data_IF_236151048123
#
_entry.id   IF_236151048123
#
_cell.length_a   1.000
_cell.length_b   1.000
_cell.length_c   1.000
_cell.angle_alpha   90.00
_cell.angle_beta   90.00
_cell.angle_gamma   90.00
#
_symmetry.space_group_name_H-M   'P 1'
#
loop_
_entity.id
_entity.type
_entity.pdbx_description
1 polymer ?
#
# COMPACT_ATOMS: atom_id res chain seq x y z
N UNK A 1 2.84 14.11 -5.27
CA UNK A 1 1.34 13.26 -6.42
C UNK A 1 1.98 12.17 -7.13
N UNK A 2 1.34 11.05 -7.62
CA UNK A 2 1.36 10.28 -8.43
C UNK A 2 0.26 10.86 -9.49
N UNK A 3 0.77 10.81 -10.63
CA UNK A 3 0.20 10.78 -11.84
C UNK A 3 -0.14 9.84 -12.84
N UNK A 4 -2.04 9.49 -12.96
CA UNK A 4 -2.26 8.76 -13.59
C UNK A 4 -3.25 9.85 -14.49
N UNK A 5 -3.44 9.18 -15.55
CA UNK A 5 -4.19 9.56 -16.76
C UNK A 5 -5.30 10.56 -16.70
N UNK A 6 -5.78 9.87 -15.56
CA UNK A 6 -7.59 10.73 -15.47
C UNK A 6 -7.29 11.84 -14.46
N UNK A 7 -6.60 11.26 -13.50
CA UNK A 7 -6.33 11.86 -12.21
C UNK A 7 -4.91 11.86 -11.24
N UNK A 8 -4.77 12.62 -10.68
CA UNK A 8 -3.46 12.61 -10.11
C UNK A 8 -3.62 12.30 -8.54
N UNK A 9 -3.04 11.62 -7.64
CA UNK A 9 -3.18 11.22 -6.40
C UNK A 9 -2.37 11.32 -5.72
N UNK A 10 -2.46 11.23 -4.14
CA UNK A 10 -1.52 11.43 -3.15
C UNK A 10 -2.42 10.48 -1.95
N UNK A 11 -1.30 9.15 -2.44
CA UNK A 11 -1.53 8.14 -1.58
C UNK A 11 -1.44 8.05 -0.32
N UNK A 12 -1.25 6.98 0.67
CA UNK A 12 -1.25 7.68 2.20
C UNK A 12 0.43 7.30 2.21
N UNK A 13 0.57 5.72 1.66
CA UNK A 13 2.11 5.12 1.51
C UNK A 13 1.92 4.74 0.36
N UNK A 14 3.31 4.95 -0.09
CA UNK A 14 3.94 4.58 -1.57
C UNK A 14 5.16 4.11 -1.76
N UNK A 15 5.40 3.21 -2.44
CA UNK A 15 6.74 2.61 -2.63
C UNK A 15 7.67 2.49 -3.54
N UNK A 16 8.51 3.06 -4.37
CA UNK A 16 9.58 3.09 -5.20
C UNK A 16 10.18 1.95 -5.61
N UNK A 17 10.72 1.57 -6.55
CA UNK A 17 11.52 0.19 -6.92
C UNK A 17 13.08 1.56 -6.79
N UNK A 18 14.38 1.51 -6.13
CA UNK A 18 15.65 2.26 -6.38
C UNK A 18 15.79 2.76 -7.83
N UNK A 19 15.08 1.75 -8.93
CA UNK A 19 15.72 2.06 -10.20
C UNK A 19 14.52 3.10 -10.90
N UNK A 20 13.57 3.17 -10.62
CA UNK A 20 12.45 4.49 -10.58
C UNK A 20 13.42 6.06 -9.83
N UNK A 21 13.10 5.74 -8.33
CA UNK A 21 13.30 6.85 -7.45
C UNK A 21 14.96 7.46 -7.06
N UNK A 22 15.88 6.64 -7.82
CA UNK A 22 17.16 7.57 -8.14
C UNK A 22 17.33 8.25 -9.01
N UNK A 23 16.25 9.28 -9.34
CA UNK A 23 16.16 9.90 -10.49
C UNK A 23 15.56 11.12 -9.95
N UNK A 24 14.86 10.95 -8.37
CA UNK A 24 13.60 12.12 -7.92
C UNK A 24 14.47 13.47 -7.74
N UNK A 25 14.12 14.45 -7.60
CA UNK A 25 14.49 15.36 -7.18
C UNK A 25 13.25 15.91 -5.57
N UNK A 26 14.53 17.05 -4.96
CA UNK A 26 14.03 17.54 -3.62
C UNK A 26 12.98 18.04 -3.82
N UNK A 27 12.09 18.78 -5.01
CA UNK A 27 11.41 19.28 -4.77
C UNK A 27 10.47 18.87 -6.37
N UNK A 28 10.30 18.02 -6.25
CA UNK A 28 9.51 17.25 -7.41
C UNK A 28 8.31 17.06 -6.63
N UNK A 29 6.88 17.24 -7.80
CA UNK A 29 5.91 17.46 -7.06
C UNK A 29 4.57 16.21 -8.04
N UNK A 30 5.08 15.88 -9.11
CA UNK A 30 4.75 14.71 -9.68
C UNK A 30 5.78 13.69 -9.99
N UNK A 31 5.28 12.51 -9.05
CA UNK A 31 5.78 11.12 -9.50
C UNK A 31 5.32 10.51 -10.51
N UNK A 32 6.17 9.12 -11.13
CA UNK A 32 5.47 8.07 -11.80
C UNK A 32 4.84 7.29 -10.62
N UNK A 33 4.11 5.84 -11.45
CA UNK A 33 3.16 5.36 -10.67
C UNK A 33 4.63 4.14 -9.75
N UNK A 34 4.39 4.38 -8.37
CA UNK A 34 4.68 3.46 -7.45
C UNK A 34 4.35 2.37 -8.10
N UNK A 35 5.58 1.28 -7.20
CA UNK A 35 5.36 -0.37 -7.11
C UNK A 35 4.40 -0.58 -6.04
N UNK A 36 3.91 -0.12 -5.40
CA UNK A 36 3.32 -0.50 -4.17
C UNK A 36 2.32 0.43 -3.48
N UNK A 37 0.98 0.41 -3.24
CA UNK A 37 0.30 1.55 -2.84
C UNK A 37 0.16 1.16 -1.60
N UNK A 38 -0.42 2.22 0.05
CA UNK A 38 -1.35 1.54 1.02
C UNK A 38 -2.00 2.68 0.88
N UNK A 39 -3.24 2.37 1.20
CA UNK A 39 -4.28 3.38 1.55
C UNK A 39 -5.30 2.90 2.90
N UNK A 40 -4.94 4.04 3.47
CA UNK A 40 -5.96 3.40 4.87
C UNK A 40 -7.14 4.28 4.76
N UNK A 41 -8.19 3.38 4.65
CA UNK A 41 -9.78 3.94 4.67
C UNK A 41 -10.07 4.82 5.26
N UNK A 42 -10.93 5.80 5.25
CA UNK A 42 -11.90 6.49 6.30
C UNK A 42 -13.28 7.04 5.72
N UNK A 43 -14.39 6.78 6.98
CA UNK A 43 -15.54 7.24 6.16
C UNK A 43 -15.31 7.78 5.07
N UNK A 44 -14.62 9.03 4.35
CA UNK A 44 -15.19 9.58 3.70
C UNK A 44 -13.85 9.63 2.42
N UNK A 45 -13.05 8.76 2.62
CA UNK A 45 -12.38 7.97 1.59
C UNK A 45 -12.73 6.39 0.83
N UNK A 46 -13.70 5.55 1.64
CA UNK A 46 -13.69 4.37 1.19
C UNK A 46 -14.13 4.24 -0.39
N UNK A 47 -15.74 4.35 -0.65
CA UNK A 47 -15.66 4.47 -1.95
C UNK A 47 -14.96 5.04 -2.86
N UNK A 48 -13.78 5.96 -2.98
CA UNK A 48 -13.00 5.99 -3.88
C UNK A 48 -11.63 5.23 -3.85
N UNK A 49 -10.96 4.91 -2.54
CA UNK A 49 -10.47 3.85 -2.36
C UNK A 49 -10.46 2.41 -3.16
N UNK A 50 -11.82 2.28 -3.20
CA UNK A 50 -12.10 0.80 -3.35
C UNK A 50 -12.84 0.64 -4.69
N UNK A 51 -13.21 1.86 -5.67
CA UNK A 51 -13.50 2.57 -6.49
C UNK A 51 -12.73 3.01 -7.85
N UNK A 52 -12.49 4.02 -7.89
CA UNK A 52 -12.16 4.83 -8.77
C UNK A 52 -10.39 4.96 -8.90
N UNK A 53 -9.88 5.32 -7.29
CA UNK A 53 -8.60 4.80 -6.73
C UNK A 53 -7.99 3.36 -7.42
N UNK A 54 -8.87 2.03 -7.31
CA UNK A 54 -8.70 1.05 -7.40
C UNK A 54 -8.58 0.63 -9.13
N UNK A 55 -9.44 1.27 -9.93
CA UNK A 55 -9.53 1.27 -10.68
C UNK A 55 -7.64 1.68 -11.64
N UNK A 56 -8.07 2.99 -11.39
CA UNK A 56 -6.65 3.73 -11.70
C UNK A 56 -5.04 3.11 -11.55
N UNK A 57 -4.97 2.52 -10.19
CA UNK A 57 -4.23 1.78 -9.85
C UNK A 57 -3.61 0.42 -10.50
N UNK A 58 -4.78 -0.06 -10.83
CA UNK A 58 -4.78 -1.33 -11.67
C UNK A 58 -4.68 -0.97 -13.12
N UNK A 59 -5.12 0.05 -13.42
CA UNK A 59 -4.90 0.17 -15.09
C UNK A 59 -3.50 1.03 -15.37
N UNK A 60 -2.87 1.38 -13.98
CA UNK A 60 -1.74 1.85 -14.33
C UNK A 60 -0.17 1.14 -14.39
N UNK A 61 -0.90 0.16 -13.67
CA UNK A 61 0.13 -1.20 -13.64
C UNK A 61 0.65 -1.18 -12.16
N UNK A 62 0.34 -0.55 -10.94
CA UNK A 62 0.57 -0.77 -9.75
C UNK A 62 0.55 -2.44 -9.21
N UNK A 63 1.66 -2.97 -8.60
CA UNK A 63 2.14 -4.07 -8.89
C UNK A 63 0.92 -4.49 -7.13
N UNK A 64 1.14 -3.91 -6.61
CA UNK A 64 0.08 -3.91 -5.35
C UNK A 64 0.08 -2.88 -4.24
N UNK A 65 -1.31 -3.59 -3.76
CA UNK A 65 -2.13 -2.31 -3.52
C UNK A 65 -2.90 -3.49 -2.26
N UNK A 66 -2.64 -2.27 -0.82
CA UNK A 66 -3.12 -2.87 0.23
C UNK A 66 -4.02 -1.80 0.50
N UNK A 67 -5.15 -2.03 1.11
CA UNK A 67 -6.12 -1.06 1.94
C UNK A 67 -6.20 -1.79 3.50
N UNK A 68 -6.35 -0.87 4.32
CA UNK A 68 -6.27 -0.84 5.50
C UNK A 68 -7.67 -0.20 5.51
N UNK A 69 -8.31 -1.29 6.77
CA UNK A 69 -9.58 -0.85 7.30
C UNK A 69 -9.60 -0.98 8.56
N UNK A 70 -9.22 0.47 9.90
CA UNK A 70 -9.07 0.42 10.73
C UNK A 70 -10.22 0.39 11.50
N UNK A 71 -11.54 0.15 11.14
CA UNK A 71 -12.91 0.20 11.67
C UNK A 71 -13.13 -1.18 11.89
N UNK A 72 -13.15 -1.89 11.01
CA UNK A 72 -12.56 -3.64 10.75
C UNK A 72 -11.67 -4.20 11.36
N UNK A 73 -10.55 -3.21 11.16
CA UNK A 73 -8.98 -3.94 11.59
C UNK A 73 -8.87 -5.24 11.02
N UNK A 74 -9.01 -4.88 9.63
CA UNK A 74 -8.17 -5.93 8.44
C UNK A 74 -8.11 -5.18 7.11
N UNK A 75 -6.67 -5.84 6.91
CA UNK A 75 -6.06 -5.65 5.77
C UNK A 75 -6.30 -6.74 4.41
N UNK A 76 -6.56 -5.52 3.22
CA UNK A 76 -6.64 -6.42 2.51
C UNK A 76 -5.32 -6.57 1.06
N UNK A 77 -4.94 -7.68 0.83
CA UNK A 77 -3.56 -7.40 0.25
C UNK A 77 -4.03 -8.14 -1.56
N UNK A 78 -3.70 -6.99 -2.53
CA UNK A 78 -4.10 -6.95 -4.14
C UNK A 78 -3.19 -7.26 -4.93
N UNK A 79 -2.72 -8.34 -5.53
CA UNK A 79 -1.62 -8.14 -6.51
C UNK A 79 -1.84 -8.23 -7.70
N UNK A 80 -1.43 -7.19 -8.67
CA UNK A 80 -1.50 -7.58 -10.29
C UNK A 80 -1.11 -8.52 -10.92
N UNK A 81 -2.33 -9.38 -11.47
CA UNK A 81 -1.78 -10.67 -12.42
C UNK A 81 -1.59 -9.89 -13.39
N UNK A 82 -1.11 -11.48 -14.53
CA UNK A 82 -0.46 -11.15 -15.68
C UNK A 82 -1.18 -10.54 -16.56
N UNK A 83 -2.19 -10.14 -16.07
CA UNK A 83 -3.01 -9.53 -17.69
C UNK A 83 -3.84 -8.33 -17.22
N UNK A 84 -3.14 -8.03 -15.77
CA UNK A 84 -3.22 -6.26 -15.73
C UNK A 84 -4.18 -6.29 -14.73
N UNK A 85 -4.92 -6.90 -14.36
CA UNK A 85 -6.32 -6.73 -13.14
C UNK A 85 -5.43 -7.39 -11.62
N UNK A 86 -5.65 -6.53 -10.22
CA UNK A 86 -5.87 -6.95 -9.06
C UNK A 86 -6.57 -8.22 -8.63
N UNK A 87 -5.90 -9.17 -8.22
CA UNK A 87 -6.53 -10.21 -7.70
C UNK A 87 -6.27 -10.14 -6.07
N UNK A 88 -7.25 -10.29 -4.80
CA UNK A 88 -7.50 -10.57 -3.95
C UNK A 88 -6.37 -11.49 -3.06
N UNK A 89 -5.04 -11.16 -2.50
CA UNK A 89 -4.55 -12.36 -2.47
C UNK A 89 -4.76 -12.84 -0.84
N UNK A 90 -4.95 -11.87 0.17
CA UNK A 90 -4.79 -11.83 1.78
C UNK A 90 -6.33 -10.77 2.25
N UNK A 91 -7.30 -11.52 2.73
CA UNK A 91 -7.80 -10.28 3.59
C UNK A 91 -8.19 -11.24 4.91
N UNK A 92 -7.33 -9.98 5.80
CA UNK A 92 -7.37 -10.50 7.21
C UNK A 92 -7.17 -9.37 8.43
N UNK A 93 -7.55 -10.03 9.71
CA UNK A 93 -6.90 -9.51 11.18
C UNK A 93 -6.40 -10.10 11.63
N UNK A 94 -5.69 -10.85 11.27
CA UNK A 94 -4.86 -11.46 12.10
C UNK A 94 -3.51 -12.32 11.28
N UNK A 95 -2.59 -13.23 12.04
CA UNK A 95 -1.35 -13.34 10.92
C UNK A 95 -0.25 -12.35 10.24
N UNK A 96 0.26 -12.86 9.86
CA UNK A 96 1.36 -12.07 9.28
C UNK A 96 1.67 -11.49 7.74
N UNK A 97 1.50 -10.25 7.41
CA UNK A 97 1.16 -9.77 6.06
C UNK A 97 2.51 -10.12 5.10
N UNK A 98 2.57 -10.47 4.38
CA UNK A 98 4.31 -10.45 3.57
C UNK A 98 3.73 -9.70 2.44
N UNK A 99 4.65 -8.52 2.16
CA UNK A 99 4.72 -7.48 0.91
C UNK A 99 5.28 -8.54 -0.10
N UNK A 100 5.33 -8.58 -1.33
CA UNK A 100 5.56 -9.35 -2.51
C UNK A 100 6.26 -7.84 -3.38
N UNK A 101 6.01 -6.63 -3.01
CA UNK A 101 7.52 -5.54 -3.75
C UNK A 101 8.60 -5.45 -3.24
N UNK A 102 8.30 -5.00 -1.46
CA UNK A 102 9.47 -4.71 -0.72
C UNK A 102 9.88 -6.51 -0.08
N UNK A 103 10.94 -6.33 -0.22
CA UNK A 103 11.87 -7.96 -0.05
C UNK A 103 12.15 -7.73 1.63
N UNK A 104 11.68 -9.17 1.98
CA UNK A 104 11.69 -9.36 3.45
C UNK A 104 10.31 -8.51 4.60
N UNK A 105 9.79 -7.34 3.83
CA UNK A 105 8.50 -7.04 4.45
C UNK A 105 7.61 -7.75 4.73
N UNK A 106 7.98 -8.50 6.14
CA UNK A 106 6.36 -9.09 7.15
C UNK A 106 6.10 -8.53 8.34
N UNK A 107 4.76 -8.13 8.52
CA UNK A 107 4.14 -7.49 9.61
C UNK A 107 3.23 -8.16 9.51
N UNK A 108 3.37 -8.48 11.07
CA UNK A 108 1.86 -9.04 12.08
C UNK A 108 0.66 -8.20 11.43
N UNK A 109 -0.57 -8.32 11.12
CA UNK A 109 -1.54 -7.47 11.17
C UNK A 109 -1.83 -7.38 12.54
N UNK A 110 -2.36 -7.65 13.39
CA UNK A 110 -2.40 -6.90 14.52
C UNK A 110 -1.85 -5.58 15.16
N UNK A 111 -0.17 -5.67 14.72
CA UNK A 111 0.35 -4.75 14.89
C UNK A 111 0.18 -3.56 14.48
N UNK A 112 -0.78 -3.64 13.25
CA UNK A 112 -1.50 -2.66 12.15
C UNK A 112 -2.29 -1.35 13.63
N UNK A 113 -3.10 -2.30 14.06
CA UNK A 113 -4.20 -2.03 14.35
C UNK A 113 -3.99 -1.44 16.19
N UNK A 114 -2.80 -2.03 17.28
CA UNK A 114 -2.69 -2.04 18.35
C UNK A 114 -1.13 -0.91 18.69
N UNK A 115 -1.35 0.29 19.50
CA UNK A 115 -0.21 1.39 19.27
C UNK A 115 1.14 0.50 20.34
N UNK A 116 0.68 -0.43 21.40
CA UNK A 116 1.26 -0.99 22.34
C UNK A 116 2.15 -2.08 21.32
N UNK A 117 1.24 -2.84 20.25
CA UNK A 117 2.15 -3.90 19.76
C UNK A 117 2.70 -3.65 18.72
N UNK A 118 2.59 -2.30 18.64
CA UNK A 118 3.63 -1.50 17.13
C UNK A 118 4.59 -1.08 17.73
N UNK A 119 4.49 -0.54 19.07
CA UNK A 119 5.51 0.06 19.55
C UNK A 119 6.70 -1.53 20.14
N UNK A 120 6.06 -2.55 20.67
CA UNK A 120 7.15 -3.64 20.60
C UNK A 120 7.61 -4.18 19.95
N UNK A 121 6.74 -4.14 18.62
CA UNK A 121 7.56 -5.04 17.14
C UNK A 121 8.39 -3.97 16.94
N UNK A 122 8.76 -2.57 16.64
CA UNK A 122 10.00 -1.65 16.20
C UNK A 122 10.87 -1.65 17.08
N UNK A 123 10.64 -1.82 18.46
CA UNK A 123 12.01 -2.09 19.33
C UNK A 123 12.84 -3.46 19.21
N UNK A 124 11.61 -4.48 18.59
CA UNK A 124 12.74 -5.92 18.00
C UNK A 124 13.26 -5.47 16.96
N UNK A 125 12.62 -4.90 15.73
CA UNK A 125 13.74 -4.31 14.85
C UNK A 125 14.59 -3.72 14.85
N UNK A 126 15.04 -2.68 16.03
CA UNK A 126 16.00 -1.93 16.14
C UNK A 126 17.15 -3.17 17.02
N UNK A 127 16.54 -3.71 17.81
CA UNK A 127 17.40 -4.62 19.02
C UNK A 127 17.90 -5.95 18.09
N UNK A 128 17.56 -5.99 16.83
CA UNK A 128 17.61 -7.21 16.25
C UNK A 128 19.27 -7.19 15.46
#
# INVERSE_FOLDING_TARGET
>A
MIQCTRNDYEPDICFFEKAISKDFKTDQALFPIPNFIVEILSPGTEKRDRGIKFDDYQNHGVKEYWIIDPQAQTVEQFLLNKEGAFELNVKSDSGDLKSIQIPHLVIPIPVIFDEKLAHDFVKKIYQA
#
